data_IF_121094348979
#
_entry.id   IF_121094348979
#
_cell.length_a   1.000
_cell.length_b   1.000
_cell.length_c   1.000
_cell.angle_alpha   90.00
_cell.angle_beta   90.00
_cell.angle_gamma   90.00
#
_symmetry.space_group_name_H-M   'P 1'
#
loop_
_entity.id
_entity.type
_entity.pdbx_description
1 polymer ?
#
# COMPACT_ATOMS: atom_id res chain seq x y z
N UNK A 1 2.23 3.98 31.32
CA UNK A 1 1.33 4.29 30.27
C UNK A 1 1.81 5.54 29.64
N UNK A 2 2.42 5.48 28.02
CA UNK A 2 2.63 7.40 27.58
C UNK A 2 0.51 7.27 26.85
N UNK A 3 0.44 8.76 27.00
CA UNK A 3 -0.72 8.91 26.40
C UNK A 3 -0.24 9.46 24.98
N UNK A 4 -0.50 9.14 24.36
CA UNK A 4 0.21 9.22 22.69
C UNK A 4 -1.38 9.67 22.02
N UNK A 5 -1.52 11.45 21.69
CA UNK A 5 -2.23 12.02 20.77
C UNK A 5 -2.30 11.16 19.54
N UNK A 6 -3.88 11.32 18.67
CA UNK A 6 -3.85 10.93 17.39
C UNK A 6 -2.82 11.31 16.50
N UNK A 7 -2.27 10.50 15.68
CA UNK A 7 -1.18 10.72 14.90
C UNK A 7 -2.12 10.91 13.39
N UNK A 8 -2.78 12.68 13.27
CA UNK A 8 -3.36 12.66 11.68
C UNK A 8 -2.57 12.56 10.38
N UNK A 9 -1.20 12.90 10.23
CA UNK A 9 -0.66 12.86 9.55
C UNK A 9 -0.89 11.00 8.95
N UNK A 10 -0.98 10.13 10.01
CA UNK A 10 -0.69 8.88 9.57
C UNK A 10 -1.74 7.94 8.98
N UNK A 11 -2.90 8.66 9.40
CA UNK A 11 -4.27 8.50 8.45
C UNK A 11 -4.56 8.88 7.39
N UNK A 12 -3.65 10.74 7.13
CA UNK A 12 -4.24 10.68 5.78
C UNK A 12 -3.00 9.95 4.93
N UNK A 13 -1.63 9.62 5.44
CA UNK A 13 -0.93 8.59 4.67
C UNK A 13 -1.18 7.43 4.15
N UNK A 14 -2.12 6.62 5.23
CA UNK A 14 -2.56 5.46 4.70
C UNK A 14 -3.65 5.84 3.69
N UNK A 15 -4.67 6.94 3.50
CA UNK A 15 -5.48 7.08 2.82
C UNK A 15 -5.31 7.18 1.44
N UNK A 16 -4.00 7.45 1.59
CA UNK A 16 -3.21 7.74 -0.01
C UNK A 16 -2.95 6.75 0.01
N UNK A 17 -2.18 5.83 0.58
CA UNK A 17 -1.82 3.78 0.05
C UNK A 17 -2.94 3.09 -0.29
N UNK A 18 -4.08 3.83 0.42
CA UNK A 18 -5.33 3.19 -0.09
C UNK A 18 -5.94 3.14 -1.62
N UNK A 19 -6.15 4.20 -1.59
CA UNK A 19 -5.92 5.12 -3.00
C UNK A 19 -5.82 4.86 -4.26
N UNK A 20 -4.14 4.85 -3.84
CA UNK A 20 -3.03 4.54 -4.93
C UNK A 20 -3.34 3.07 -5.09
N UNK A 21 -4.19 2.19 -4.41
CA UNK A 21 -4.96 0.88 -4.61
C UNK A 21 -5.55 0.36 -5.94
N UNK A 22 -6.23 1.89 -6.43
CA UNK A 22 -7.42 2.13 -6.86
C UNK A 22 -6.78 2.66 -8.46
N UNK A 23 -5.91 3.25 -8.65
CA UNK A 23 -4.99 3.86 -9.82
C UNK A 23 -4.14 2.31 -9.78
N UNK A 24 -4.03 1.63 -9.49
CA UNK A 24 -3.12 0.10 -9.33
C UNK A 24 -4.41 -0.63 -10.13
N UNK A 25 -5.62 -1.15 -9.37
CA UNK A 25 -6.59 -2.02 -9.99
C UNK A 25 -6.84 -1.53 -11.46
N UNK A 26 -7.05 0.03 -11.59
CA UNK A 26 -7.63 0.76 -13.18
C UNK A 26 -6.12 0.25 -13.97
N UNK A 27 -4.76 0.31 -13.85
CA UNK A 27 -3.52 0.27 -14.33
C UNK A 27 -3.20 -1.11 -14.61
N UNK A 28 -3.48 -2.58 -14.34
CA UNK A 28 -3.34 -4.00 -14.52
C UNK A 28 -4.10 -4.40 -14.89
N UNK A 29 -4.89 -3.85 -15.79
CA UNK A 29 -5.73 -4.30 -17.18
C UNK A 29 -5.02 -4.16 -18.24
N UNK A 30 -3.75 -3.45 -18.37
CA UNK A 30 -2.84 -2.90 -19.52
C UNK A 30 -1.33 -4.02 -19.17
N UNK A 31 -0.87 -4.95 -18.59
CA UNK A 31 -0.35 -5.75 -18.34
C UNK A 31 0.57 -6.00 -19.88
N UNK A 32 1.91 -5.77 -19.83
CA UNK A 32 2.74 -5.64 -20.61
C UNK A 32 3.64 -7.49 -20.95
N UNK A 33 3.58 -8.14 -20.03
CA UNK A 33 3.97 -9.67 -19.53
C UNK A 33 3.07 -10.62 -19.77
N UNK A 34 1.61 -10.29 -20.20
CA UNK A 34 0.86 -11.02 -20.51
C UNK A 34 0.64 -11.60 -21.81
N UNK A 35 0.52 -12.87 -21.96
CA UNK A 35 0.94 -13.21 -23.53
C UNK A 35 -0.52 -13.02 -24.23
N UNK A 36 -0.56 -13.08 -25.19
CA UNK A 36 -1.59 -12.82 -26.59
C UNK A 36 -2.81 -13.04 -26.21
N UNK A 37 -3.07 -14.55 -25.85
CA UNK A 37 -3.68 -15.41 -25.65
C UNK A 37 -4.64 -15.21 -24.63
N UNK A 38 -3.74 -14.08 -23.23
CA UNK A 38 -4.68 -14.02 -21.89
C UNK A 38 -4.81 -12.53 -21.92
N UNK A 39 -4.68 -11.68 -22.59
CA UNK A 39 -4.79 -10.53 -22.99
C UNK A 39 -6.14 -10.10 -22.57
N UNK A 40 -6.65 -8.78 -21.70
CA UNK A 40 -7.23 -8.66 -21.49
C UNK A 40 -8.14 -7.28 -22.21
N UNK A 41 -6.93 -6.48 -22.75
CA UNK A 41 -6.83 -4.86 -23.61
C UNK A 41 -5.88 -5.55 -24.67
N UNK A 42 -6.23 -4.72 -26.00
CA UNK A 42 -5.22 -5.50 -27.06
C UNK A 42 -3.98 -4.44 -26.87
N UNK A 43 -4.35 -3.03 -26.21
CA UNK A 43 -2.77 -2.18 -26.76
C UNK A 43 -2.76 -1.71 -25.25
N UNK A 44 -1.08 -2.73 -24.57
CA UNK A 44 -0.31 -2.72 -23.61
C UNK A 44 0.07 -1.21 -23.52
N UNK A 45 0.82 -0.76 -22.09
CA UNK A 45 1.23 0.53 -22.15
C UNK A 45 2.50 -0.21 -21.45
N UNK A 46 3.46 0.23 -21.99
CA UNK A 46 4.77 0.46 -21.22
C UNK A 46 4.56 1.01 -20.25
N UNK A 47 4.23 2.17 -19.86
CA UNK A 47 3.89 3.62 -19.42
C UNK A 47 3.39 3.24 -18.03
N UNK A 48 1.79 2.81 -18.29
CA UNK A 48 0.87 1.98 -17.47
C UNK A 48 1.53 0.76 -16.57
N UNK A 49 2.07 -0.06 -17.15
CA UNK A 49 2.88 -1.28 -16.35
C UNK A 49 3.85 -0.82 -16.15
N UNK A 50 5.08 -0.34 -15.83
CA UNK A 50 6.06 0.45 -14.76
C UNK A 50 5.56 0.93 -13.75
N UNK A 51 4.48 1.97 -14.07
CA UNK A 51 4.19 3.09 -13.05
C UNK A 51 3.15 1.92 -11.92
N UNK A 52 2.11 1.29 -12.65
CA UNK A 52 1.79 0.34 -11.88
C UNK A 52 2.80 -0.52 -10.80
N UNK A 53 3.73 -1.29 -11.34
CA UNK A 53 4.87 -2.08 -10.62
C UNK A 53 5.52 -0.93 -9.68
N UNK A 54 5.91 0.27 -10.09
CA UNK A 54 6.49 1.33 -9.07
C UNK A 54 5.49 1.63 -7.91
N UNK A 55 4.17 1.75 -8.31
CA UNK A 55 3.41 2.13 -6.90
C UNK A 55 2.95 0.33 -6.31
N UNK A 56 2.90 -0.43 -6.82
CA UNK A 56 3.02 -2.06 -5.64
C UNK A 56 4.19 -1.85 -5.10
N UNK A 57 5.05 -1.98 -5.83
CA UNK A 57 6.30 -2.55 -4.68
C UNK A 57 6.68 -1.46 -3.79
N UNK A 58 6.70 0.17 -3.92
CA UNK A 58 6.25 1.11 -3.13
C UNK A 58 5.40 0.89 -2.19
N UNK A 59 3.95 0.44 -2.19
CA UNK A 59 2.88 0.35 -1.48
C UNK A 59 2.71 -0.03 -0.56
N UNK A 60 3.36 -1.43 -0.61
CA UNK A 60 3.40 -2.67 -0.04
C UNK A 60 4.39 -2.77 1.23
N UNK A 61 5.73 -2.68 0.78
CA UNK A 61 6.41 -1.55 1.80
C UNK A 61 5.87 -0.67 2.81
N UNK A 62 5.61 0.44 2.34
CA UNK A 62 5.05 1.72 3.22
C UNK A 62 4.15 0.59 4.41
N UNK A 63 2.73 -0.02 3.50
CA UNK A 63 2.43 -0.56 4.74
C UNK A 63 2.77 -1.52 6.07
N UNK A 64 3.69 -2.43 5.36
CA UNK A 64 4.58 -2.95 6.54
C UNK A 64 4.97 -2.17 7.55
N UNK A 65 5.77 -1.13 7.00
CA UNK A 65 6.60 0.25 7.94
C UNK A 65 5.38 0.67 8.69
N UNK A 66 4.23 1.02 7.91
CA UNK A 66 3.22 1.50 8.77
C UNK A 66 2.57 0.39 9.97
N UNK A 67 2.61 -0.44 9.93
CA UNK A 67 1.79 -1.56 10.98
C UNK A 67 2.90 -1.77 11.70
N UNK A 68 4.68 -1.42 11.44
CA UNK A 68 5.04 -1.74 12.44
C UNK A 68 5.59 -0.87 13.20
N UNK A 69 5.20 0.31 12.89
CA UNK A 69 5.30 1.43 13.82
C UNK A 69 4.00 1.55 14.47
N UNK A 70 2.93 1.44 14.15
CA UNK A 70 1.41 0.96 14.64
C UNK A 70 1.63 0.18 16.29
N UNK A 71 2.41 -0.57 15.47
CA UNK A 71 2.59 -1.79 16.60
C UNK A 71 3.32 -1.30 17.55
N UNK A 72 4.38 -0.49 17.42
CA UNK A 72 5.38 0.15 18.34
C UNK A 72 4.18 0.67 19.29
N UNK A 73 3.84 1.70 18.68
CA UNK A 73 2.64 2.63 19.55
C UNK A 73 1.97 2.31 20.00
N UNK A 74 1.02 1.18 19.71
CA UNK A 74 0.08 0.43 20.74
C UNK A 74 0.87 -0.24 21.84
N UNK A 75 2.07 -1.38 21.65
CA UNK A 75 2.70 -1.37 22.31
C UNK A 75 3.15 -0.62 23.50
N UNK A 76 3.81 0.33 23.37
CA UNK A 76 4.16 1.44 24.23
C UNK A 76 2.90 2.37 25.20
N UNK A 77 1.70 2.20 24.23
CA UNK A 77 0.67 2.94 24.84
C UNK A 77 -0.27 2.01 26.13
N UNK A 78 -0.50 0.56 25.47
CA UNK A 78 -1.24 -0.28 26.43
C UNK A 78 -0.51 -1.28 27.41
N UNK A 79 1.48 -1.61 26.87
CA UNK A 79 2.10 -2.95 27.22
C UNK A 79 2.15 -3.57 26.09
N UNK A 80 3.21 -4.24 26.67
CA UNK A 80 2.81 -5.65 26.07
C UNK A 80 2.47 -6.70 26.47
N UNK A 81 1.85 -7.02 27.47
CA UNK A 81 0.67 -7.93 28.32
C UNK A 81 -0.47 -7.57 27.53
N UNK A 82 -0.91 -6.99 26.78
CA UNK A 82 -2.20 -6.53 25.80
C UNK A 82 -1.44 -6.60 24.23
N UNK A 83 -0.24 -6.36 24.26
CA UNK A 83 -0.27 -6.65 22.50
C UNK A 83 0.18 -7.77 22.27
N UNK A 84 0.34 -9.13 23.37
CA UNK A 84 0.59 -10.88 22.94
C UNK A 84 -0.72 -11.16 23.46
#
# INVERSE_FOLDING_TARGET
MRKIDRLHYMDTLRAVAMFLGLVLHAAVIFPQWTPDFARTHDEPSLFLHSWAELIHVFRMELFFLVAGFFSLMLCQSKGIKFYV
#
